data_IF_858049250113
#
_entry.id   IF_858049250113
#
_cell.length_a   1.000
_cell.length_b   1.000
_cell.length_c   1.000
_cell.angle_alpha   90.00
_cell.angle_beta   90.00
_cell.angle_gamma   90.00
#
_symmetry.space_group_name_H-M   'P 1'
#
loop_
_entity.id
_entity.type
_entity.pdbx_description
1 polymer ?
#
# COMPACT_ATOMS: atom_id res chain seq x y z
N UNK A 1 -10.39 -7.71 -18.77
CA UNK A 1 -9.83 -8.52 -20.00
C UNK A 1 -8.62 -8.47 -20.64
N UNK A 2 -8.47 -7.02 -21.13
CA UNK A 2 -7.49 -6.61 -21.63
C UNK A 2 -6.39 -5.91 -20.68
N UNK A 3 -6.38 -5.83 -19.84
CA UNK A 3 -5.00 -4.94 -18.91
C UNK A 3 -4.08 -6.84 -18.28
N UNK A 4 -4.79 -7.90 -18.31
CA UNK A 4 -4.62 -9.28 -18.14
C UNK A 4 -3.40 -9.35 -19.90
N UNK A 5 -3.92 -8.83 -20.92
CA UNK A 5 -3.34 -9.12 -22.08
C UNK A 5 -2.03 -8.45 -22.58
N UNK A 6 -2.29 -7.00 -22.39
CA UNK A 6 -0.73 -6.13 -21.98
C UNK A 6 0.39 -6.47 -21.30
N UNK A 7 -0.14 -7.19 -20.01
CA UNK A 7 0.56 -7.79 -19.11
C UNK A 7 1.71 -8.89 -19.33
N UNK A 8 0.90 -9.67 -20.19
CA UNK A 8 1.45 -11.02 -20.98
C UNK A 8 2.12 -10.69 -22.48
N UNK A 9 2.05 -9.05 -23.20
CA UNK A 9 2.44 -9.05 -24.53
C UNK A 9 3.86 -8.07 -23.38
N UNK A 10 3.49 -7.33 -22.56
CA UNK A 10 5.18 -6.30 -22.02
C UNK A 10 5.90 -7.22 -21.46
N UNK A 11 5.21 -8.69 -21.05
CA UNK A 11 6.21 -9.48 -20.38
C UNK A 11 6.65 -10.07 -21.90
N UNK A 12 6.13 -10.34 -22.78
CA UNK A 12 6.58 -10.79 -23.72
C UNK A 12 7.59 -10.16 -24.58
N UNK A 13 7.55 -8.52 -24.41
CA UNK A 13 8.68 -8.19 -25.64
C UNK A 13 10.23 -8.12 -24.55
N UNK A 14 9.91 -7.85 -23.06
CA UNK A 14 11.19 -7.60 -22.14
C UNK A 14 11.67 -8.88 -22.10
N UNK A 15 11.27 -10.44 -22.14
CA UNK A 15 11.67 -11.64 -22.40
C UNK A 15 12.05 -11.86 -23.52
N UNK A 16 11.87 -11.55 -24.72
CA UNK A 16 12.58 -11.28 -26.16
C UNK A 16 13.91 -10.66 -25.81
N UNK A 17 13.31 -9.30 -25.42
CA UNK A 17 14.61 -8.15 -24.90
C UNK A 17 15.98 -9.11 -23.97
N UNK A 18 15.40 -9.84 -22.99
CA UNK A 18 16.40 -10.45 -22.32
C UNK A 18 17.32 -11.57 -22.91
N UNK A 19 16.47 -12.27 -23.89
CA UNK A 19 17.17 -13.29 -25.12
C UNK A 19 18.34 -12.06 -26.34
N UNK A 20 17.64 -11.85 -26.50
CA UNK A 20 18.67 -10.37 -27.21
C UNK A 20 19.54 -10.07 -26.42
N UNK A 21 19.76 -9.56 -24.65
CA UNK A 21 20.62 -9.43 -24.03
C UNK A 21 21.80 -10.84 -24.00
N UNK A 22 21.26 -11.91 -24.14
CA UNK A 22 21.69 -13.37 -23.91
C UNK A 22 22.57 -13.56 -24.68
N UNK A 23 22.05 -13.48 -25.66
CA UNK A 23 22.55 -13.47 -27.57
C UNK A 23 24.20 -12.79 -27.76
N UNK A 24 23.46 -11.45 -27.18
CA UNK A 24 24.46 -10.51 -27.17
C UNK A 24 25.76 -10.76 -26.32
N UNK A 25 25.13 -11.15 -24.76
CA UNK A 25 26.42 -11.47 -24.52
C UNK A 25 27.24 -12.75 -24.51
N UNK A 26 26.53 -13.79 -25.20
CA UNK A 26 27.02 -15.46 -25.32
C UNK A 26 28.45 -14.69 -27.04
N UNK A 27 28.08 -13.49 -27.82
CA UNK A 27 28.40 -13.25 -28.97
C UNK A 27 29.57 -12.72 -28.51
N UNK A 28 29.71 -11.93 -27.07
CA UNK A 28 30.61 -11.18 -26.57
C UNK A 28 31.73 -11.96 -25.93
N UNK A 29 30.89 -12.88 -24.74
CA UNK A 29 32.03 -13.68 -24.43
C UNK A 29 33.06 -14.38 -25.57
N UNK A 30 32.63 -14.85 -26.85
CA UNK A 30 32.80 -15.46 -28.19
C UNK A 30 34.46 -14.59 -28.19
N UNK A 31 33.82 -13.08 -28.48
CA UNK A 31 34.76 -12.47 -28.70
C UNK A 31 35.86 -11.88 -28.16
N UNK A 32 36.21 -11.70 -27.01
CA UNK A 32 36.62 -11.63 -25.67
C UNK A 32 37.94 -12.12 -25.16
N UNK A 33 37.85 -13.69 -25.52
CA UNK A 33 39.09 -14.48 -25.09
C UNK A 33 39.14 -14.98 -23.34
N UNK A 34 40.35 -15.59 -23.21
CA UNK A 34 39.43 -17.05 -22.59
C UNK A 34 40.01 -16.59 -21.00
N UNK A 35 39.92 -15.53 -20.36
CA UNK A 35 40.37 -15.30 -19.12
C UNK A 35 39.69 -14.34 -18.23
N UNK A 36 38.37 -13.86 -18.69
CA UNK A 36 37.25 -12.78 -17.66
C UNK A 36 36.33 -13.93 -17.85
N UNK A 37 35.76 -14.56 -16.85
CA UNK A 37 34.69 -15.03 -16.16
C UNK A 37 33.89 -14.43 -16.23
N UNK A 38 32.87 -13.29 -16.50
CA UNK A 38 31.98 -12.25 -15.94
C UNK A 38 30.69 -12.92 -15.47
N UNK A 39 31.22 -14.00 -14.67
CA UNK A 39 29.72 -14.06 -13.66
C UNK A 39 28.79 -13.33 -13.25
N UNK A 40 29.44 -11.87 -13.04
CA UNK A 40 27.93 -10.97 -12.47
C UNK A 40 27.34 -10.55 -14.07
N UNK A 41 27.80 -10.56 -14.86
CA UNK A 41 26.99 -9.88 -16.42
C UNK A 41 25.97 -11.19 -16.56
N UNK A 42 26.07 -12.27 -16.54
CA UNK A 42 25.19 -13.35 -16.43
C UNK A 42 23.86 -12.97 -15.44
N UNK A 43 23.75 -12.45 -14.47
CA UNK A 43 22.96 -11.95 -13.32
C UNK A 43 21.54 -10.98 -14.00
N UNK A 44 22.05 -10.12 -15.32
CA UNK A 44 21.89 -9.05 -16.02
C UNK A 44 20.58 -9.50 -16.48
N UNK A 45 20.46 -10.18 -17.80
CA UNK A 45 19.87 -11.30 -17.79
C UNK A 45 18.51 -12.36 -17.13
N UNK A 46 18.87 -12.50 -16.40
CA UNK A 46 18.47 -13.39 -15.02
C UNK A 46 17.34 -12.56 -14.37
N UNK A 47 18.11 -11.43 -14.01
CA UNK A 47 17.41 -10.59 -12.86
C UNK A 47 15.75 -10.21 -13.71
N UNK A 48 16.51 -9.42 -15.09
CA UNK A 48 15.35 -9.30 -16.12
C UNK A 48 14.17 -10.10 -16.15
N UNK A 49 14.37 -11.10 -16.89
CA UNK A 49 13.75 -12.72 -16.48
C UNK A 49 12.48 -12.57 -15.67
N UNK A 50 13.18 -13.12 -14.85
CA UNK A 50 12.45 -13.06 -13.16
C UNK A 50 11.68 -11.83 -12.87
N UNK A 51 11.97 -10.84 -13.30
CA UNK A 51 11.16 -9.42 -12.66
C UNK A 51 9.63 -9.33 -13.65
N UNK A 52 10.08 -9.83 -14.96
CA UNK A 52 8.94 -10.20 -16.05
C UNK A 52 8.34 -11.22 -16.36
N UNK A 53 8.45 -12.58 -15.30
CA UNK A 53 7.66 -13.69 -16.42
C UNK A 53 7.28 -14.71 -14.74
N UNK A 54 6.33 -15.75 -15.15
CA UNK A 54 6.25 -16.43 -13.94
C UNK A 54 7.18 -17.32 -13.83
N UNK A 55 7.04 -18.25 -12.56
CA UNK A 55 8.32 -19.05 -11.69
C UNK A 55 8.72 -20.26 -13.18
N UNK A 56 7.71 -20.59 -13.95
CA UNK A 56 7.98 -21.31 -14.94
C UNK A 56 8.85 -21.02 -15.97
N UNK A 57 9.26 -20.21 -16.43
CA UNK A 57 9.50 -19.09 -17.77
C UNK A 57 10.98 -19.11 -17.44
N UNK A 58 11.29 -19.04 -15.74
CA UNK A 58 12.63 -18.93 -15.65
C UNK A 58 13.39 -20.19 -15.55
N UNK A 59 12.47 -21.10 -15.17
CA UNK A 59 13.09 -22.38 -15.29
C UNK A 59 13.66 -22.92 -17.12
N UNK A 60 12.61 -22.49 -17.89
CA UNK A 60 12.25 -22.78 -19.06
C UNK A 60 14.27 -22.06 -19.88
N UNK A 61 13.75 -20.69 -19.49
CA UNK A 61 14.92 -20.07 -19.98
C UNK A 61 16.22 -20.54 -19.57
N UNK A 62 16.25 -21.11 -18.37
CA UNK A 62 17.60 -21.89 -17.48
C UNK A 62 18.26 -23.08 -18.55
N UNK A 63 16.93 -23.29 -18.79
CA UNK A 63 17.15 -24.74 -19.08
C UNK A 63 17.79 -24.33 -20.78
N UNK A 64 17.10 -23.77 -21.70
CA UNK A 64 17.54 -23.31 -23.40
C UNK A 64 18.84 -22.64 -23.41
N UNK A 65 19.32 -21.76 -22.17
CA UNK A 65 20.30 -21.09 -22.00
C UNK A 65 21.77 -22.03 -21.63
N UNK A 66 21.55 -22.80 -20.96
CA UNK A 66 22.63 -24.07 -20.97
C UNK A 66 22.55 -24.97 -21.94
N UNK A 67 21.45 -25.55 -22.32
CA UNK A 67 21.45 -26.25 -23.91
C UNK A 67 22.82 -25.34 -24.65
N UNK A 68 22.19 -24.30 -25.07
CA UNK A 68 22.51 -23.29 -26.16
C UNK A 68 24.26 -22.70 -25.88
N UNK A 69 24.82 -22.92 -24.48
CA UNK A 69 25.92 -23.20 -24.17
C UNK A 69 26.71 -24.24 -24.58
N UNK A 70 26.18 -25.56 -24.31
CA UNK A 70 26.43 -26.94 -24.59
C UNK A 70 26.11 -27.11 -26.40
N UNK A 71 25.63 -26.50 -26.89
CA UNK A 71 25.30 -26.43 -28.32
C UNK A 71 26.54 -25.68 -28.90
N UNK A 72 26.86 -24.63 -28.58
CA UNK A 72 28.32 -23.65 -29.04
C UNK A 72 29.54 -24.53 -28.98
N UNK A 73 29.93 -24.92 -28.13
CA UNK A 73 30.46 -26.08 -26.92
C UNK A 73 31.36 -26.55 -28.24
N UNK A 74 30.23 -27.14 -28.65
CA UNK A 74 30.47 -28.79 -29.77
C UNK A 74 30.56 -28.51 -30.95
N UNK A 75 29.93 -27.07 -31.33
CA UNK A 75 30.23 -26.76 -32.64
C UNK A 75 31.98 -25.97 -32.97
N UNK A 76 32.34 -25.59 -31.73
CA UNK A 76 33.92 -24.94 -31.50
C UNK A 76 34.67 -25.81 -31.69
N UNK A 77 35.13 -26.76 -31.58
CA UNK A 77 35.98 -28.03 -32.16
C UNK A 77 37.40 -27.60 -31.45
N UNK A 78 37.62 -26.85 -30.68
CA UNK A 78 39.23 -26.61 -30.19
C UNK A 78 39.81 -26.86 -29.07
N UNK A 79 41.11 -27.22 -29.33
CA UNK A 79 41.73 -28.32 -28.21
C UNK A 79 41.36 -27.70 -26.96
N UNK A 80 40.55 -27.40 -25.99
CA UNK A 80 40.93 -27.44 -24.89
C UNK A 80 41.00 -28.59 -23.57
N UNK A 81 42.36 -28.26 -22.84
CA UNK A 81 42.91 -29.31 -22.26
C UNK A 81 42.22 -30.04 -21.33
N UNK A 82 41.32 -29.07 -20.75
CA UNK A 82 40.76 -29.77 -19.33
C UNK A 82 39.13 -29.44 -19.50
N UNK A 83 38.30 -30.87 -19.97
CA UNK A 83 36.92 -30.91 -19.64
C UNK A 83 36.52 -30.64 -18.66
N UNK A 84 37.19 -30.64 -17.22
CA UNK A 84 36.61 -29.53 -16.12
C UNK A 84 36.24 -28.30 -16.55
N UNK A 85 36.69 -27.60 -17.18
CA UNK A 85 36.62 -25.62 -17.55
C UNK A 85 35.30 -25.99 -18.20
N UNK A 86 34.58 -26.80 -19.34
CA UNK A 86 33.52 -26.92 -20.20
C UNK A 86 32.58 -27.16 -18.86
N UNK A 87 32.46 -28.04 -18.23
CA UNK A 87 31.78 -28.47 -17.06
C UNK A 87 31.06 -27.43 -16.00
N UNK A 88 32.30 -27.23 -15.69
CA UNK A 88 31.93 -26.11 -14.27
C UNK A 88 31.35 -24.89 -15.00
N UNK A 89 31.29 -24.00 -16.29
CA UNK A 89 30.95 -23.16 -16.94
C UNK A 89 29.18 -22.70 -16.58
N UNK A 90 28.95 -24.18 -17.08
CA UNK A 90 27.02 -24.68 -17.41
C UNK A 90 26.88 -24.64 -16.48
N UNK A 91 27.41 -25.61 -15.08
CA UNK A 91 27.18 -26.03 -14.07
C UNK A 91 27.07 -24.42 -13.06
N UNK A 92 28.22 -23.45 -13.48
CA UNK A 92 27.46 -21.76 -12.26
C UNK A 92 26.60 -21.55 -13.24
N UNK A 93 26.36 -21.67 -14.06
CA UNK A 93 24.91 -20.47 -14.69
C UNK A 93 23.50 -21.16 -14.72
N UNK A 94 23.62 -22.56 -14.41
CA UNK A 94 22.34 -23.01 -13.40
C UNK A 94 22.16 -22.86 -12.28
N UNK A 95 23.60 -23.27 -11.48
CA UNK A 95 23.27 -23.21 -10.13
C UNK A 95 22.89 -21.50 -9.81
N UNK A 96 23.45 -20.52 -10.43
CA UNK A 96 23.22 -18.49 -10.14
C UNK A 96 22.27 -18.61 -10.60
N UNK A 97 21.19 -19.36 -11.59
CA UNK A 97 19.70 -18.89 -12.31
C UNK A 97 19.02 -19.49 -11.14
N UNK A 98 18.90 -20.63 -11.04
CA UNK A 98 18.26 -21.61 -9.67
C UNK A 98 18.26 -20.64 -8.39
N UNK A 99 18.71 -20.01 -8.30
CA UNK A 99 19.30 -19.32 -6.85
C UNK A 99 18.43 -18.25 -7.32
N UNK A 100 19.10 -17.20 -7.97
CA UNK A 100 18.36 -16.07 -8.54
C UNK A 100 16.87 -16.32 -8.46
N UNK A 101 16.20 -17.77 -9.37
CA UNK A 101 15.08 -17.13 -9.53
C UNK A 101 14.18 -17.91 -8.48
N UNK A 102 14.84 -18.52 -7.42
CA UNK A 102 14.24 -19.28 -6.12
C UNK A 102 13.92 -17.37 -5.17
N UNK A 103 15.02 -16.84 -5.05
CA UNK A 103 15.45 -15.76 -4.31
C UNK A 103 13.70 -14.85 -4.71
N UNK A 104 13.99 -14.54 -5.65
CA UNK A 104 13.35 -12.88 -6.63
C UNK A 104 11.74 -13.61 -6.53
N UNK A 105 11.45 -14.92 -6.84
CA UNK A 105 10.35 -15.58 -6.30
C UNK A 105 9.73 -15.29 -5.25
N UNK A 106 10.40 -15.51 -4.00
CA UNK A 106 10.26 -15.71 -2.61
C UNK A 106 10.45 -13.94 -2.48
N UNK A 107 11.19 -13.06 -2.54
CA UNK A 107 10.56 -11.73 -2.69
C UNK A 107 9.38 -11.41 -3.04
N UNK A 108 9.15 -11.42 -4.40
CA UNK A 108 7.72 -11.18 -4.93
C UNK A 108 6.74 -11.69 -4.15
N UNK A 109 6.36 -13.01 -3.72
CA UNK A 109 5.36 -13.82 -3.23
C UNK A 109 5.40 -12.45 -1.35
N UNK A 110 6.03 -12.26 -0.26
CA UNK A 110 6.53 -11.59 0.17
C UNK A 110 5.63 -10.20 -0.08
N UNK A 111 6.22 -9.64 -1.42
CA UNK A 111 6.00 -8.30 -1.22
C UNK A 111 4.42 -8.01 -1.89
N UNK A 112 3.84 -8.94 -2.72
CA UNK A 112 2.14 -9.07 -3.15
C UNK A 112 1.46 -9.42 -1.80
N UNK A 113 1.83 -10.01 -0.62
CA UNK A 113 1.57 -10.09 0.68
C UNK A 113 1.70 -9.24 1.36
N UNK A 114 2.59 -8.10 1.17
CA UNK A 114 2.85 -7.05 2.01
C UNK A 114 1.73 -5.98 1.55
N UNK A 115 1.52 -6.10 0.14
CA UNK A 115 0.90 -4.69 -0.70
C UNK A 115 -0.64 -5.09 -0.33
N UNK A 116 -1.14 -6.39 -0.17
CA UNK A 116 -2.58 -6.53 0.08
C UNK A 116 -2.66 -6.34 1.48
N UNK A 117 -2.24 -6.50 2.11
CA UNK A 117 -2.32 -6.38 3.73
C UNK A 117 -2.25 -4.75 3.91
N UNK A 118 -1.65 -3.79 2.97
CA UNK A 118 -1.32 -2.04 2.90
C UNK A 118 -2.78 -2.23 2.56
N UNK A 119 -3.43 -2.62 1.41
CA UNK A 119 -4.76 -2.37 0.58
C UNK A 119 -5.78 -2.56 1.59
N UNK A 120 -5.82 -3.56 2.10
CA UNK A 120 -6.89 -3.65 2.88
C UNK A 120 -6.66 -3.31 4.89
N UNK A 121 -5.48 -2.58 4.83
CA UNK A 121 -5.33 -2.11 6.05
C UNK A 121 -5.83 -0.42 5.99
N UNK A 122 -5.69 0.02 4.45
CA UNK A 122 -6.30 1.15 4.04
C UNK A 122 -7.83 1.40 3.29
N UNK A 123 -8.22 0.09 3.02
CA UNK A 123 -9.84 0.61 3.40
C UNK A 123 -10.28 0.20 4.76
N UNK A 124 -9.99 -0.27 6.28
CA UNK A 124 -10.65 -0.07 7.29
C UNK A 124 -10.07 1.06 8.06
N UNK A 125 -9.09 1.88 7.14
CA UNK A 125 -9.14 3.33 7.75
C UNK A 125 -9.72 4.01 7.47
N UNK A 126 -10.16 4.07 5.74
CA UNK A 126 -11.19 4.83 4.84
C UNK A 126 -12.67 4.25 5.91
N UNK A 127 -13.05 3.45 6.08
CA UNK A 127 -14.35 3.11 6.91
C UNK A 127 -14.39 3.68 8.15
N UNK A 128 -13.43 3.69 9.26
CA UNK A 128 -13.17 4.51 10.39
C UNK A 128 -13.42 5.72 10.12
N UNK A 129 -12.79 6.20 9.16
CA UNK A 129 -12.92 8.32 8.73
C UNK A 129 -14.84 8.25 8.42
N UNK A 130 -14.64 7.75 7.62
CA UNK A 130 -16.09 7.51 7.11
C UNK A 130 -17.11 7.75 8.47
N UNK A 131 -17.19 6.85 9.39
CA UNK A 131 -18.28 7.02 10.51
C UNK A 131 -17.59 8.00 11.60
N UNK A 132 -16.56 8.48 11.50
CA UNK A 132 -15.99 9.26 12.23
C UNK A 132 -16.43 10.75 11.37
N UNK A 133 -16.74 10.75 10.11
CA UNK A 133 -17.18 11.99 9.69
C UNK A 133 -19.21 11.63 10.01
N UNK A 134 -19.50 10.82 9.88
CA UNK A 134 -21.01 10.58 10.54
C UNK A 134 -21.22 11.22 11.77
N UNK A 135 -20.56 11.19 12.56
CA UNK A 135 -20.65 11.66 14.17
C UNK A 135 -20.50 12.75 14.08
N UNK A 136 -19.27 13.24 13.52
CA UNK A 136 -19.35 15.16 13.10
C UNK A 136 -19.93 15.67 12.74
N UNK A 137 -21.06 15.00 11.95
CA UNK A 137 -21.56 15.73 11.05
C UNK A 137 -23.27 15.78 12.42
N UNK A 138 -23.40 14.61 12.84
CA UNK A 138 -24.44 14.84 13.66
C UNK A 138 -23.72 15.55 14.87
N UNK A 139 -23.06 15.71 15.32
CA UNK A 139 -22.22 16.57 16.42
C UNK A 139 -22.50 18.28 15.76
N UNK A 140 -22.28 18.41 14.62
CA UNK A 140 -22.24 19.68 14.76
C UNK A 140 -23.71 20.30 14.30
N UNK A 141 -24.54 19.64 14.74
CA UNK A 141 -25.88 20.10 15.22
C UNK A 141 -25.81 20.23 16.87
N UNK A 142 -25.56 19.73 17.89
CA UNK A 142 -25.40 20.35 18.66
C UNK A 142 -24.43 21.32 19.40
N UNK A 143 -25.55 22.22 20.13
CA UNK A 143 -25.19 23.29 20.55
C UNK A 143 -24.86 22.98 22.15
N UNK A 144 -23.15 23.57 22.60
CA UNK A 144 -22.47 23.07 23.96
C UNK A 144 -23.74 23.93 24.97
N UNK A 145 -24.16 23.76 25.94
CA UNK A 145 -24.57 24.30 26.67
C UNK A 145 -24.24 23.94 28.16
N UNK A 146 -23.98 25.14 29.12
CA UNK A 146 -23.20 25.45 30.47
C UNK A 146 -23.96 24.74 31.15
N UNK A 147 -23.36 23.84 32.27
CA UNK A 147 -24.49 22.42 33.03
C UNK A 147 -24.94 23.29 34.37
N UNK A 148 -24.04 24.58 34.72
CA UNK A 148 -23.86 25.42 35.55
C UNK A 148 -24.71 26.73 35.74
N UNK A 149 -24.25 27.46 34.75
CA UNK A 149 -25.49 28.51 34.32
C UNK A 149 -26.14 28.64 32.68
N UNK A 150 -26.72 27.72 32.19
CA UNK A 150 -27.55 27.43 31.31
C UNK A 150 -27.57 28.41 30.11
N UNK A 151 -26.00 29.00 29.83
CA UNK A 151 -25.25 29.70 28.79
C UNK A 151 -25.39 28.75 27.67
N UNK A 152 -25.40 29.37 26.40
CA UNK A 152 -25.14 28.36 25.21
C UNK A 152 -23.66 29.26 24.62
N UNK A 153 -22.32 27.78 24.30
CA UNK A 153 -21.59 28.31 24.01
C UNK A 153 -21.55 28.49 22.44
N UNK A 154 -21.57 29.46 21.75
CA UNK A 154 -21.26 29.81 20.02
C UNK A 154 -20.13 30.73 19.90
N UNK A 155 -18.88 29.88 19.26
CA UNK A 155 -17.76 29.80 19.11
C UNK A 155 -16.96 29.94 20.34
N UNK A 156 -16.23 31.44 20.38
CA UNK A 156 -15.47 31.19 21.63
C UNK A 156 -16.04 32.15 22.48
N UNK A 157 -17.69 32.23 21.98
CA UNK A 157 -18.60 33.21 22.97
C UNK A 157 -19.64 32.40 24.29
N UNK A 158 -19.76 33.05 25.00
CA UNK A 158 -20.77 32.75 25.91
C UNK A 158 -22.04 33.38 26.00
N UNK A 159 -23.17 33.00 25.57
CA UNK A 159 -24.50 33.64 25.66
C UNK A 159 -25.44 32.78 26.41
N UNK A 160 -26.42 34.23 26.77
CA UNK A 160 -27.58 33.66 27.55
C UNK A 160 -28.51 32.92 26.76
N UNK A 161 -29.38 31.84 26.59
CA UNK A 161 -30.78 31.49 25.67
C UNK A 161 -31.21 32.50 25.09
N UNK A 162 -31.49 33.51 25.93
CA UNK A 162 -32.32 34.69 25.52
C UNK A 162 -31.75 35.18 24.02
N UNK A 163 -30.49 35.50 24.34
CA UNK A 163 -29.15 36.38 23.57
C UNK A 163 -29.47 35.36 22.43
N UNK A 164 -29.07 34.26 22.77
CA UNK A 164 -29.13 33.69 21.29
C UNK A 164 -30.27 32.82 20.64
N UNK A 165 -31.62 33.08 21.19
CA UNK A 165 -32.69 32.70 20.69
C UNK A 165 -33.14 34.04 19.58
N UNK A 166 -32.92 35.39 20.35
CA UNK A 166 -33.12 37.04 19.29
C UNK A 166 -32.03 36.79 18.48
N UNK A 167 -30.60 36.79 18.68
CA UNK A 167 -30.03 36.95 17.57
C UNK A 167 -29.77 35.71 16.70
N UNK A 168 -30.05 34.62 16.85
CA UNK A 168 -29.62 33.18 16.06
C UNK A 168 -30.84 32.59 14.81
N UNK A 169 -32.20 33.16 15.97
CA UNK A 169 -33.78 32.30 15.81
C UNK A 169 -34.42 33.60 15.24
N UNK A 170 -34.00 34.64 15.15
CA UNK A 170 -34.58 36.09 15.29
C UNK A 170 -36.26 36.04 16.15
N UNK A 171 -36.07 35.49 17.11
CA UNK A 171 -37.38 35.38 18.28
C UNK A 171 -37.22 36.08 19.19
N UNK A 172 -38.61 36.84 19.67
CA UNK A 172 -38.86 38.10 20.82
C UNK A 172 -39.62 37.22 21.76
N UNK A 173 -38.90 37.40 22.94
CA UNK A 173 -38.68 36.95 24.10
C UNK A 173 -40.09 37.66 24.68
N UNK A 174 -40.99 36.92 26.06
CA UNK A 174 -41.53 37.69 26.33
C UNK A 174 -41.77 36.96 27.83
N UNK A 175 -41.28 37.64 28.82
CA UNK A 175 -41.30 37.07 30.48
C UNK A 175 -43.08 36.48 30.49
N UNK A 176 -43.15 35.30 31.06
CA UNK A 176 -44.30 35.04 31.75
C UNK A 176 -43.83 34.13 32.65
N UNK A 177 -44.72 33.92 33.76
CA UNK A 177 -44.28 32.79 35.09
C UNK A 177 -45.35 31.69 34.93
N UNK A 178 -44.35 30.07 34.68
CA UNK A 178 -45.41 29.09 34.50
C UNK A 178 -46.55 28.70 35.62
N UNK A 179 -47.40 27.79 35.45
CA UNK A 179 -48.10 27.40 36.83
C UNK A 179 -47.48 26.86 37.89
N UNK A 180 -46.77 26.27 37.59
CA UNK A 180 -45.80 25.48 38.08
C UNK A 180 -44.83 26.33 39.09
N UNK A 181 -44.10 27.57 38.92
CA UNK A 181 -43.20 28.26 39.42
C UNK A 181 -44.41 28.98 40.34
N UNK A 182 -45.58 29.69 39.73
CA UNK A 182 -46.05 30.20 40.75
C UNK A 182 -46.76 29.61 41.75
N UNK A 183 -47.04 28.31 41.99
CA UNK A 183 -47.34 27.31 42.57
C UNK A 183 -46.51 26.97 43.41
N UNK A 184 -45.39 27.00 43.49
CA UNK A 184 -43.64 26.82 44.29
C UNK A 184 -43.52 28.42 45.02
N UNK A 185 -43.77 29.55 44.19
CA UNK A 185 -43.32 31.16 44.67
C UNK A 185 -44.85 30.91 45.87
N UNK A 186 -45.91 30.72 45.62
CA UNK A 186 -46.80 30.77 46.33
C UNK A 186 -46.77 29.92 47.76
N UNK A 187 -46.57 28.77 47.92
CA UNK A 187 -45.93 28.21 49.20
C UNK A 187 -44.21 28.95 49.65
N UNK A 188 -43.63 29.13 49.16
CA UNK A 188 -42.91 29.61 49.48
C UNK A 188 -43.48 31.39 50.06
N UNK A 189 -43.95 31.89 49.50
CA UNK A 189 -44.76 33.22 50.62
C UNK A 189 -45.56 33.01 51.42
N UNK A 190 -46.12 31.37 51.60
CA UNK A 190 -47.21 31.26 52.69
C UNK A 190 -46.33 30.48 53.81
N UNK A 191 -45.33 30.69 53.63
CA UNK A 191 -44.48 30.14 55.04
C UNK A 191 -44.00 31.53 55.52
N UNK A 192 -44.59 32.03 56.81
CA UNK A 192 -43.80 33.16 57.41
C UNK A 192 -43.24 32.50 58.34
N UNK A 193 -41.71 33.20 58.43
CA UNK A 193 -40.56 32.93 59.03
C UNK A 193 -39.42 32.07 58.41
N UNK A 194 -38.93 32.57 57.28
CA UNK A 194 -37.62 32.12 57.11
C UNK A 194 -36.94 33.10 56.19
N UNK A 195 -36.67 34.39 56.95
CA UNK A 195 -35.89 35.12 56.28
C UNK A 195 -35.04 36.22 57.40
N UNK A 196 -33.57 35.39 57.85
CA UNK A 196 -32.48 36.59 58.26
C UNK A 196 -31.57 35.37 59.07
N UNK A 197 -30.60 34.77 58.16
CA UNK A 197 -29.19 34.56 59.02
C UNK A 197 -28.30 34.28 57.62
#
# INVERSE_FOLDING_TARGET
MLIFKTLTARGQNMAALSIAILGGLVILDYATGHELVFSAAYLIPVSLAAWHCSRSIVWILSIACSIITLAMDHVEGHSYSHLFYHYWKSFSCLVISLTTGHLLGRLRDTLRERKQANDDLQRALRELQASTEEIRQLQNGLQVVCAWTKQIKVGEEWMSPDEFLSSRLHLNLTHGISPEAYQELAKQWMKPGAQSA
#
